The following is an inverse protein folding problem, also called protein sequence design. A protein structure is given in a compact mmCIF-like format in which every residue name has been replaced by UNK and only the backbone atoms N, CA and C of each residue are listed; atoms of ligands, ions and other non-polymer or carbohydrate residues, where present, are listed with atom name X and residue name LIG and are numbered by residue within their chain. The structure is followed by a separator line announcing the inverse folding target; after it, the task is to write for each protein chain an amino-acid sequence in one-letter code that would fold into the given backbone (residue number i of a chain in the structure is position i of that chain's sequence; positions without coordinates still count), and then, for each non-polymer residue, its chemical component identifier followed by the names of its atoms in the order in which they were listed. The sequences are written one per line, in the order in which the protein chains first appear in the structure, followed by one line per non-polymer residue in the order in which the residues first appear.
data_IF_988971942481
#
_entry.id   IF_988971942481
#
_cell.length_a   1.000
_cell.length_b   1.000
_cell.length_c   1.000
_cell.angle_alpha   90.00
_cell.angle_beta   90.00
_cell.angle_gamma   90.00
#
_symmetry.space_group_name_H-M   'P 1'
#
loop_
_entity.id
_entity.type
_entity.pdbx_description
1 polymer ?
#
# COMPACT_ATOMS: atom_id res chain seq x y z
N UNK A 1 4.32 -3.70 -5.12
CA UNK A 1 3.47 -2.99 -5.57
C UNK A 1 3.52 -2.58 -7.30
N UNK A 2 2.75 -2.57 -8.42
CA UNK A 2 2.88 -2.57 -9.59
C UNK A 2 3.50 -1.10 -9.75
N UNK A 3 3.55 -0.15 -8.55
CA UNK A 3 3.38 1.27 -9.29
C UNK A 3 4.96 1.91 -9.18
N UNK A 4 5.63 0.78 -8.45
CA UNK A 4 7.34 0.71 -8.71
C UNK A 4 7.96 0.24 -9.60
N UNK A 5 9.34 0.36 -9.52
CA UNK A 5 10.24 -0.57 -10.50
C UNK A 5 10.68 -1.31 -9.40
N UNK A 6 10.52 -2.62 -10.00
CA UNK A 6 11.40 -3.93 -9.43
C UNK A 6 12.79 -3.59 -8.35
N UNK A 7 12.93 -4.09 -7.25
CA UNK A 7 14.09 -3.83 -6.50
C UNK A 7 14.86 -4.76 -6.63
N UNK A 8 16.08 -4.76 -6.64
CA UNK A 8 17.36 -5.68 -6.72
C UNK A 8 17.05 -6.46 -5.09
N UNK A 9 16.84 -7.68 -4.82
CA UNK A 9 17.07 -8.08 -3.44
C UNK A 9 16.69 -9.58 -3.36
N UNK A 10 16.58 -10.33 -2.35
CA UNK A 10 16.36 -12.15 -1.63
C UNK A 10 14.73 -12.17 -1.61
N UNK A 11 14.32 -12.53 -2.01
CA UNK A 11 12.81 -12.92 -1.77
C UNK A 11 12.66 -14.24 -1.47
N UNK A 12 12.35 -14.73 -0.02
CA UNK A 12 11.91 -16.33 0.23
C UNK A 12 10.43 -16.47 0.68
N UNK A 13 9.47 -17.16 -0.02
CA UNK A 13 8.21 -17.41 -0.30
C UNK A 13 7.75 -18.73 0.19
N UNK A 14 6.49 -18.60 0.28
CA UNK A 14 5.63 -19.76 -0.01
C UNK A 14 5.14 -19.16 -1.33
N UNK A 15 4.73 -20.01 -1.96
CA UNK A 15 4.03 -19.95 -3.15
C UNK A 15 2.67 -20.20 -3.20
N UNK A 16 2.30 -20.16 -2.33
CA UNK A 16 0.45 -20.30 -1.85
C UNK A 16 0.58 -21.09 -0.62
N UNK A 17 -0.49 -20.99 0.03
CA UNK A 17 -0.89 -21.25 0.93
C UNK A 17 -0.63 -23.00 1.55
N UNK A 18 0.01 -23.33 2.56
CA UNK A 18 0.97 -24.32 3.08
C UNK A 18 -0.24 -24.81 4.37
N UNK A 19 -0.56 -26.27 3.98
CA UNK A 19 -1.21 -26.23 5.42
C UNK A 19 -0.82 -27.03 6.34
N UNK A 20 -1.14 -26.54 7.43
CA UNK A 20 -0.67 -27.09 8.89
C UNK A 20 -0.66 -28.24 9.25
N UNK A 21 -0.18 -29.90 9.40
CA UNK A 21 -0.72 -31.00 9.20
C UNK A 21 -1.37 -30.79 10.64
N UNK A 22 -0.98 -30.60 11.38
CA UNK A 22 -0.90 -31.08 13.11
C UNK A 22 -1.96 -30.16 13.65
N UNK A 23 -2.24 -28.81 13.41
CA UNK A 23 -3.29 -28.55 13.20
C UNK A 23 -4.99 -28.70 12.87
N UNK A 24 -4.50 -29.37 11.90
CA UNK A 24 -5.82 -29.90 10.87
C UNK A 24 -5.82 -29.20 9.13
N UNK A 25 -6.83 -29.79 8.39
CA UNK A 25 -7.15 -28.96 7.37
C UNK A 25 -7.81 -27.72 7.24
N UNK A 26 -8.06 -27.62 8.13
CA UNK A 26 -8.83 -26.26 8.10
C UNK A 26 -7.88 -24.86 7.89
N UNK A 27 -6.84 -24.93 8.38
CA UNK A 27 -5.82 -23.72 9.01
C UNK A 27 -4.84 -24.01 7.71
N UNK A 28 -3.98 -23.14 6.79
CA UNK A 28 -3.02 -22.88 6.37
C UNK A 28 -2.90 -21.40 6.11
N UNK A 29 -1.10 -21.35 6.07
CA UNK A 29 -0.46 -20.05 6.20
C UNK A 29 0.03 -19.35 4.66
N UNK A 30 0.70 -18.42 4.60
CA UNK A 30 1.43 -18.45 3.63
C UNK A 30 2.37 -17.10 4.21
N UNK A 31 3.59 -17.42 3.53
CA UNK A 31 4.95 -15.95 4.49
C UNK A 31 5.63 -15.96 3.35
N UNK A 32 6.20 -14.75 3.85
CA UNK A 32 7.22 -14.08 2.62
C UNK A 32 8.46 -13.45 3.29
N UNK A 33 9.47 -13.22 3.26
CA UNK A 33 10.66 -12.71 4.18
C UNK A 33 11.76 -12.48 2.78
N UNK A 34 11.53 -11.38 2.91
CA UNK A 34 12.47 -10.46 2.05
C UNK A 34 13.24 -9.48 2.11
N UNK A 35 14.88 -9.40 1.21
CA UNK A 35 16.08 -7.89 1.85
C UNK A 35 15.90 -7.40 0.41
N UNK A 36 16.04 -5.96 0.58
CA UNK A 36 16.37 -5.49 -0.88
C UNK A 36 17.01 -4.77 -0.71
N UNK A 37 17.72 -3.69 -1.81
CA UNK A 37 18.17 -2.13 -1.75
C UNK A 37 17.82 -1.41 -2.47
N UNK A 38 17.71 0.16 -1.78
CA UNK A 38 16.85 0.89 -2.43
C UNK A 38 18.29 1.53 -3.40
N UNK A 39 18.42 1.47 -4.84
CA UNK A 39 19.48 1.62 -5.18
C UNK A 39 19.16 3.07 -6.42
N UNK A 40 18.04 3.81 -6.06
CA UNK A 40 17.88 5.02 -6.77
C UNK A 40 18.36 6.28 -5.99
N UNK A 41 18.91 7.67 -6.68
CA UNK A 41 18.89 8.49 -6.50
C UNK A 41 17.95 9.23 -4.95
N UNK A 42 18.39 9.37 -3.83
CA UNK A 42 17.40 9.77 -3.13
C UNK A 42 17.99 11.33 -1.98
N UNK A 43 16.71 11.79 -1.84
CA UNK A 43 16.64 13.23 -1.52
C UNK A 43 17.74 12.85 0.35
N UNK A 44 17.73 12.19 0.71
CA UNK A 44 18.62 11.18 2.23
C UNK A 44 17.99 9.83 1.99
N UNK A 45 18.97 9.28 3.01
CA UNK A 45 18.95 7.63 2.92
C UNK A 45 19.19 7.59 2.06
N UNK A 46 20.65 7.70 1.50
CA UNK A 46 21.73 6.52 0.09
C UNK A 46 21.74 4.93 1.20
N UNK A 47 22.03 4.30 0.18
CA UNK A 47 22.09 3.33 0.47
C UNK A 47 21.43 2.20 1.24
N UNK A 48 20.04 2.91 1.52
CA UNK A 48 18.91 2.50 2.23
C UNK A 48 18.97 0.92 2.13
N UNK A 49 18.26 -0.14 2.88
CA UNK A 49 17.94 -1.47 2.70
C UNK A 49 16.58 -1.62 2.76
N UNK A 50 15.82 -2.34 2.49
CA UNK A 50 14.48 -2.37 2.58
C UNK A 50 13.84 -3.87 3.24
N UNK A 51 13.60 -4.08 4.69
CA UNK A 51 12.99 -5.38 4.60
C UNK A 51 11.52 -5.44 4.78
N UNK A 52 11.01 -6.99 4.22
CA UNK A 52 10.05 -7.23 4.14
C UNK A 52 9.27 -8.64 4.56
N UNK A 53 8.42 -8.47 5.53
CA UNK A 53 8.20 -9.61 5.93
C UNK A 53 6.30 -10.02 5.92
N UNK A 54 6.12 -10.85 5.40
CA UNK A 54 4.76 -10.77 5.57
C UNK A 54 4.55 -12.64 6.36
N UNK A 55 2.94 -11.91 7.01
CA UNK A 55 2.26 -13.73 6.95
C UNK A 55 1.10 -13.67 7.09
N UNK A 56 0.14 -14.29 6.31
CA UNK A 56 -1.34 -14.65 6.61
C UNK A 56 -1.89 -16.06 6.90
N UNK A 57 -3.07 -15.99 7.64
CA UNK A 57 -3.30 -17.11 8.00
C UNK A 57 -4.74 -17.53 7.48
N UNK A 58 -5.23 -18.39 6.52
CA UNK A 58 -6.20 -18.98 6.24
C UNK A 58 -6.99 -20.06 7.12
N UNK A 59 -8.44 -19.83 7.46
CA UNK A 59 -8.95 -20.33 8.08
C UNK A 59 -10.38 -20.91 7.30
N UNK A 60 -10.40 -22.04 6.75
CA UNK A 60 -11.44 -22.92 5.62
C UNK A 60 -12.33 -23.12 7.22
N UNK A 61 -13.63 -22.08 6.68
CA UNK A 61 -14.78 -23.01 8.07
C UNK A 61 -15.58 -24.20 7.09
N UNK A 62 -15.99 -23.89 5.76
CA UNK A 62 -16.48 -24.60 5.21
C UNK A 62 -15.73 -24.77 3.90
N UNK A 63 -15.85 -25.79 2.82
CA UNK A 63 -15.19 -26.21 1.28
C UNK A 63 -15.25 -24.37 0.87
N UNK A 64 -16.25 -23.62 0.97
CA UNK A 64 -16.93 -22.77 0.45
C UNK A 64 -16.49 -20.93 1.35
N UNK A 65 -16.30 -21.02 2.11
CA UNK A 65 -16.19 -20.14 3.27
C UNK A 65 -15.01 -20.41 3.82
N UNK A 66 -13.83 -19.19 3.54
CA UNK A 66 -12.91 -18.89 4.30
C UNK A 66 -12.29 -17.66 4.82
N UNK A 67 -11.37 -17.52 5.63
CA UNK A 67 -12.17 -15.88 6.20
C UNK A 67 -9.97 -16.78 6.50
N UNK A 68 -9.26 -15.21 6.10
CA UNK A 68 -7.63 -15.07 6.09
C UNK A 68 -7.93 -13.53 6.70
N UNK A 69 -6.19 -13.85 8.04
CA UNK A 69 -5.96 -12.38 8.19
C UNK A 69 -4.82 -12.64 8.29
N UNK A 70 -4.08 -11.21 8.32
CA UNK A 70 -2.62 -11.42 7.94
C UNK A 70 -1.82 -9.97 8.31
N UNK A 71 -0.47 -10.43 8.49
CA UNK A 71 0.34 -8.83 8.77
C UNK A 71 1.37 -8.76 7.69
N UNK A 72 1.28 -7.36 6.69
CA UNK A 72 2.50 -7.25 5.69
C UNK A 72 3.12 -6.22 6.03
N UNK A 73 4.34 -6.39 6.44
CA UNK A 73 5.63 -5.24 7.42
C UNK A 73 6.53 -4.52 6.43
N UNK A 74 6.69 -3.96 6.28
CA UNK A 74 8.04 -2.91 5.68
C UNK A 74 8.79 -2.23 6.47
N UNK A 75 10.39 -2.20 6.31
CA UNK A 75 11.09 -1.09 7.14
C UNK A 75 12.07 -0.67 6.38
N UNK A 76 12.56 0.52 5.86
CA UNK A 76 13.46 1.21 5.56
C UNK A 76 14.40 1.07 6.48
N UNK A 77 16.12 0.76 6.37
CA UNK A 77 16.84 0.89 7.98
C UNK A 77 18.16 1.20 6.80
N UNK A 78 19.00 1.53 7.65
CA UNK A 78 20.36 1.77 7.51
C UNK A 78 21.18 2.88 6.15
N UNK A 79 22.13 2.99 5.40
CA UNK A 79 21.99 3.68 4.43
C UNK A 79 22.96 5.13 5.60
N UNK A 80 22.73 5.94 4.76
CA UNK A 80 23.84 7.02 5.22
C UNK A 80 22.95 8.35 4.24
N UNK A 81 22.61 9.50 5.62
CA UNK A 81 22.34 10.31 5.23
C UNK A 81 23.32 11.87 5.52
N UNK A 82 23.01 13.24 5.18
CA UNK A 82 24.38 14.16 5.28
C UNK A 82 23.86 15.15 6.92
N UNK A 83 22.72 14.54 7.58
CA UNK A 83 22.33 15.20 9.04
C UNK A 83 23.34 14.43 9.70
N UNK A 84 22.95 12.70 10.03
CA UNK A 84 23.14 11.92 10.96
C UNK A 84 24.47 10.89 10.52
N UNK A 85 25.00 11.14 9.16
CA UNK A 85 26.11 10.41 8.88
C UNK A 85 25.64 8.94 8.75
N UNK A 86 26.47 8.27 8.86
CA UNK A 86 26.26 6.43 8.60
C UNK A 86 25.03 5.77 9.43
N UNK A 87 23.95 5.49 9.59
CA UNK A 87 23.10 4.64 9.86
C UNK A 87 23.41 3.16 10.65
N UNK A 88 22.62 3.24 11.70
CA UNK A 88 22.83 1.73 12.42
C UNK A 88 22.67 0.48 11.22
N UNK A 89 23.92 -0.12 11.03
CA UNK A 89 23.67 -1.45 9.99
C UNK A 89 24.29 -3.30 10.99
N UNK A 90 24.50 -2.60 12.03
CA UNK A 90 25.01 -4.32 12.55
C UNK A 90 23.81 -5.07 12.58
N UNK A 91 24.46 -6.19 12.97
CA UNK A 91 23.39 -7.74 12.55
C UNK A 91 22.53 -7.26 14.01
N UNK A 92 22.70 -6.89 15.00
CA UNK A 92 21.99 -6.35 16.38
C UNK A 92 21.09 -5.53 16.13
N UNK A 93 21.45 -4.42 14.71
CA UNK A 93 20.29 -3.73 14.17
C UNK A 93 18.80 -3.94 13.42
N UNK A 94 19.77 -4.59 12.43
CA UNK A 94 19.12 -5.77 11.92
C UNK A 94 18.12 -6.27 12.71
N UNK A 95 18.61 -7.35 13.53
CA UNK A 95 17.91 -7.97 14.78
C UNK A 95 16.55 -7.00 15.24
N UNK A 96 16.79 -5.50 15.27
CA UNK A 96 16.06 -5.09 16.17
C UNK A 96 14.83 -4.62 15.51
N UNK A 97 15.37 -4.22 13.52
CA UNK A 97 14.83 -3.68 13.01
C UNK A 97 13.19 -5.05 12.56
N UNK A 98 14.04 -6.00 12.16
CA UNK A 98 12.94 -7.24 12.10
C UNK A 98 12.06 -7.63 13.24
N UNK A 99 12.20 -7.41 14.37
CA UNK A 99 11.18 -7.27 16.07
C UNK A 99 10.54 -5.78 16.02
N UNK A 100 10.71 -4.89 15.33
CA UNK A 100 10.39 -3.39 15.55
C UNK A 100 10.54 -3.44 16.86
N UNK A 101 12.10 -3.09 17.28
CA UNK A 101 12.46 -2.54 18.88
C UNK A 101 13.07 -1.20 18.48
N UNK A 102 13.25 -0.37 19.44
CA UNK A 102 13.80 0.43 19.47
C UNK A 102 15.23 0.32 19.15
N UNK A 103 15.73 1.67 18.39
CA UNK A 103 17.38 2.18 18.24
C UNK A 103 17.98 1.75 19.43
N UNK A 104 19.78 1.63 19.20
CA UNK A 104 20.61 1.52 20.27
C UNK A 104 20.69 2.84 20.91
N UNK A 105 22.23 3.17 21.75
CA UNK A 105 22.81 4.94 21.93
C UNK A 105 23.21 5.42 20.53
N UNK A 106 23.50 4.15 19.36
CA UNK A 106 24.09 5.29 18.20
C UNK A 106 22.92 5.97 17.43
N UNK A 107 21.98 4.95 17.74
CA UNK A 107 20.52 5.45 16.67
C UNK A 107 20.55 7.06 16.64
N UNK A 108 19.99 7.73 15.77
CA UNK A 108 19.10 9.29 15.92
C UNK A 108 18.49 9.14 16.47
N UNK A 109 17.98 10.58 16.83
CA UNK A 109 16.98 10.55 18.27
C UNK A 109 15.17 10.31 17.48
N UNK A 110 15.08 10.41 16.24
CA UNK A 110 13.92 10.14 15.87
C UNK A 110 13.41 8.25 15.39
N UNK A 111 14.75 7.95 15.54
CA UNK A 111 15.06 6.05 15.78
C UNK A 111 14.96 5.35 17.12
N UNK A 112 14.90 6.37 18.32
CA UNK A 112 15.06 6.03 19.80
C UNK A 112 13.58 4.67 19.76
N UNK A 113 12.98 5.41 19.57
CA UNK A 113 11.56 4.34 19.68
C UNK A 113 11.15 3.05 18.76
N UNK A 114 11.72 3.12 17.87
CA UNK A 114 11.82 2.29 16.79
C UNK A 114 13.07 2.14 15.94
N UNK A 115 13.77 1.14 15.34
CA UNK A 115 15.15 1.61 14.61
C UNK A 115 14.49 1.27 13.10
N UNK A 116 14.57 2.28 12.30
CA UNK A 116 14.30 2.24 11.36
C UNK A 116 12.86 2.84 10.74
N UNK A 117 12.27 3.27 9.54
CA UNK A 117 11.32 3.86 9.05
C UNK A 117 10.16 2.58 8.58
N UNK A 118 9.05 2.26 9.52
CA UNK A 118 7.91 1.29 9.51
C UNK A 118 7.00 1.94 8.51
N UNK A 119 6.27 0.96 7.83
CA UNK A 119 5.04 0.60 7.55
C UNK A 119 4.38 -0.84 7.44
N UNK A 120 3.37 -1.20 7.59
CA UNK A 120 2.45 -2.23 7.81
C UNK A 120 1.15 -2.40 7.11
N UNK A 121 0.75 -2.91 6.67
CA UNK A 121 -0.73 -3.55 6.93
C UNK A 121 -1.27 -4.75 7.91
N UNK A 122 -2.48 -4.83 8.48
CA UNK A 122 -3.66 -5.70 9.08
C UNK A 122 -4.34 -5.71 7.96
N UNK A 123 -4.62 -6.64 7.74
CA UNK A 123 -5.61 -7.28 6.60
C UNK A 123 -6.51 -8.65 7.28
N UNK A 124 -8.04 -8.42 6.86
CA UNK A 124 -9.04 -9.24 7.11
C UNK A 124 -9.84 -9.45 6.02
N UNK A 125 -9.93 -10.63 5.45
CA UNK A 125 -10.40 -11.22 3.82
C UNK A 125 -11.59 -12.11 4.33
N UNK A 126 -12.80 -11.90 4.01
CA UNK A 126 -13.75 -13.15 3.92
C UNK A 126 -13.98 -13.57 2.58
N UNK A 127 -13.80 -14.51 2.24
CA UNK A 127 -14.52 -15.17 1.00
C UNK A 127 -15.27 -16.13 1.16
N UNK A 128 -16.33 -16.59 0.13
CA UNK A 128 -17.22 -17.26 -0.46
C UNK A 128 -17.19 -17.87 -1.51
N UNK A 129 -17.03 -18.87 -2.13
CA UNK A 129 -16.97 -19.52 -3.17
C UNK A 129 -17.63 -20.53 -3.74
N UNK A 130 -18.91 -20.85 -4.29
CA UNK A 130 -18.92 -22.19 -5.07
C UNK A 130 -18.97 -22.70 -6.26
N UNK A 131 -19.92 -23.11 -7.04
CA UNK A 131 -20.00 -23.95 -8.54
C UNK A 131 -20.68 -22.17 -9.45
N UNK A 132 -20.92 -21.73 -8.64
CA UNK A 132 -22.04 -20.75 -9.95
C UNK A 132 -21.69 -19.18 -9.87
N UNK A 133 -20.79 -18.92 -8.21
CA UNK A 133 -20.30 -17.45 -8.26
C UNK A 133 -19.20 -17.91 -7.00
N UNK A 134 -18.56 -16.56 -6.78
CA UNK A 134 -17.85 -16.02 -5.49
C UNK A 134 -17.29 -14.48 -5.31
N UNK A 135 -17.75 -14.17 -4.14
CA UNK A 135 -17.34 -13.42 -3.38
C UNK A 135 -16.79 -13.18 -2.39
N UNK A 136 -15.83 -11.98 -2.30
CA UNK A 136 -14.66 -11.36 -1.31
C UNK A 136 -15.14 -10.14 -0.58
N UNK A 137 -14.98 -9.89 0.31
CA UNK A 137 -15.09 -8.49 1.20
C UNK A 137 -13.41 -8.84 2.09
N UNK A 138 -12.60 -7.36 1.71
CA UNK A 138 -11.61 -7.43 2.39
C UNK A 138 -11.52 -5.90 3.49
N UNK A 139 -11.09 -5.59 4.22
CA UNK A 139 -10.40 -4.67 4.75
C UNK A 139 -8.98 -4.61 5.27
N UNK A 140 -8.26 -3.97 4.78
CA UNK A 140 -6.53 -3.59 4.66
C UNK A 140 -6.31 -2.26 5.50
N UNK A 141 -5.93 -2.40 6.85
CA UNK A 141 -5.71 -1.38 7.66
C UNK A 141 -4.24 -1.55 7.41
N UNK A 142 -4.19 0.60 7.01
CA UNK A 142 -2.27 0.70 7.19
C UNK A 142 -2.10 1.22 8.92
N UNK A 143 -0.58 1.17 9.38
CA UNK A 143 -0.27 1.45 10.09
C UNK A 143 1.16 2.01 9.92
N UNK A 144 1.59 3.20 10.41
CA UNK A 144 3.14 2.90 10.44
C UNK A 144 3.71 3.37 11.71
N UNK A 145 3.29 3.40 12.57
CA UNK A 145 3.50 3.23 14.63
C UNK A 145 2.64 3.04 15.10
N UNK A 146 3.15 2.86 16.44
CA UNK A 146 2.58 2.23 17.78
C UNK A 146 0.66 2.97 17.90
N UNK A 147 0.75 3.80 17.15
CA UNK A 147 -0.80 4.79 16.99
C UNK A 147 -1.58 3.94 16.25
N UNK A 148 -0.79 3.58 14.94
CA UNK A 148 -1.90 2.58 13.93
C UNK A 148 -1.89 0.95 14.39
N UNK A 149 -0.77 0.50 15.14
CA UNK A 149 -0.65 -0.60 15.56
C UNK A 149 -2.25 -0.99 16.77
N UNK A 150 -2.58 0.38 17.61
CA UNK A 150 -3.52 0.15 18.23
C UNK A 150 -4.94 0.73 17.98
N UNK A 151 -5.31 1.04 16.63
CA UNK A 151 -6.26 0.97 14.92
C UNK A 151 -6.81 2.79 15.67
N UNK A 152 -5.45 3.83 16.02
CA UNK A 152 -6.24 5.01 16.63
C UNK A 152 -6.57 5.72 15.19
N UNK A 153 -6.12 5.01 14.11
CA UNK A 153 -6.11 6.07 12.92
C UNK A 153 -7.32 5.44 12.30
N UNK A 154 -8.11 4.70 12.73
CA UNK A 154 -9.95 4.30 12.44
C UNK A 154 -10.25 5.90 11.95
N UNK A 155 -10.91 5.75 10.68
CA UNK A 155 -11.59 4.68 9.95
C UNK A 155 -10.42 4.64 8.34
N UNK A 156 -9.60 5.19 8.83
CA UNK A 156 -8.30 4.85 7.98
C UNK A 156 -8.20 3.04 7.30
N UNK A 157 -7.75 2.85 6.03
CA UNK A 157 -7.63 1.13 5.44
C UNK A 157 -8.70 1.49 4.03
N UNK A 158 -8.21 0.47 3.49
CA UNK A 158 -8.91 0.21 2.10
C UNK A 158 -10.29 -0.82 2.44
N UNK A 159 -10.93 -0.61 2.29
CA UNK A 159 -12.11 -1.30 1.95
C UNK A 159 -12.89 -2.22 0.64
N UNK A 160 -12.88 -3.51 0.37
CA UNK A 160 -12.99 -4.11 -0.69
C UNK A 160 -13.92 -4.91 -0.72
N UNK A 161 -14.82 -5.00 -1.75
CA UNK A 161 -15.89 -6.17 -2.67
C UNK A 161 -15.43 -6.41 -4.09
N UNK A 162 -15.28 -7.37 -3.74
CA UNK A 162 -15.16 -8.52 -5.17
C UNK A 162 -16.11 -9.48 -5.62
N UNK A 163 -16.94 -9.41 -6.25
CA UNK A 163 -17.75 -10.63 -7.21
C UNK A 163 -17.41 -11.49 -8.38
N UNK A 164 -17.75 -12.55 -8.60
CA UNK A 164 -17.12 -12.67 -9.97
C UNK A 164 -18.34 -13.98 -9.86
N UNK A 165 -18.59 -14.36 -11.05
CA UNK A 165 -19.44 -15.42 -11.65
C UNK A 165 -18.63 -16.28 -12.86
N UNK A 166 -18.93 -17.41 -12.37
CA UNK A 166 -18.44 -18.54 -13.05
C UNK A 166 -19.26 -19.32 -14.40
N UNK A 167 -20.19 -19.49 -13.97
CA UNK A 167 -21.10 -20.38 -15.27
C UNK A 167 -22.14 -19.41 -15.98
N UNK A 168 -22.12 -19.15 -17.39
CA UNK A 168 -23.18 -18.95 -18.29
C UNK A 168 -23.74 -17.26 -18.19
N UNK A 169 -22.70 -16.39 -18.34
CA UNK A 169 -22.90 -14.71 -18.42
C UNK A 169 -21.74 -14.15 -18.78
N UNK A 170 -21.86 -14.37 -20.19
CA UNK A 170 -20.73 -13.38 -20.93
C UNK A 170 -20.35 -11.66 -20.44
N UNK A 171 -21.46 -11.33 -20.65
CA UNK A 171 -21.22 -9.43 -20.55
C UNK A 171 -21.17 -9.73 -19.02
N UNK A 172 -21.17 -10.41 -18.09
CA UNK A 172 -20.48 -9.36 -16.58
C UNK A 172 -19.89 -10.98 -15.77
N UNK A 173 -18.44 -10.93 -15.96
CA UNK A 173 -18.04 -11.93 -15.50
C UNK A 173 -17.69 -11.70 -13.84
N UNK A 174 -17.20 -10.25 -13.55
CA UNK A 174 -16.79 -9.89 -12.15
C UNK A 174 -16.71 -8.24 -12.19
N UNK A 175 -16.96 -7.90 -11.05
CA UNK A 175 -16.89 -6.44 -10.56
C UNK A 175 -15.95 -6.65 -9.20
N UNK A 176 -15.07 -5.35 -9.26
CA UNK A 176 -14.24 -5.22 -7.70
C UNK A 176 -14.83 -3.42 -7.36
N UNK A 177 -15.10 -3.11 -5.99
CA UNK A 177 -15.80 -1.59 -5.70
C UNK A 177 -14.83 -1.83 -4.57
N UNK A 178 -13.79 -0.66 -4.36
CA UNK A 178 -13.06 -0.25 -3.20
C UNK A 178 -13.41 0.97 -3.00
N UNK A 179 -13.59 1.02 -1.21
CA UNK A 179 -12.70 2.68 -0.88
C UNK A 179 -11.93 2.89 -0.35
N UNK A 180 -11.46 3.71 -0.97
CA UNK A 180 -9.48 4.17 -0.11
C UNK A 180 -9.86 5.26 1.08
N UNK A 181 -9.88 5.04 2.20
CA UNK A 181 -9.97 6.54 3.30
C UNK A 181 -8.30 6.58 4.00
N UNK A 182 -7.98 7.67 4.21
CA UNK A 182 -6.31 7.65 4.82
C UNK A 182 -6.25 9.46 5.23
N UNK A 183 -7.58 9.95 5.76
CA UNK A 183 -7.89 11.31 5.95
C UNK A 183 -7.78 11.33 7.64
N UNK A 184 -7.74 10.42 8.59
CA UNK A 184 -7.77 10.52 10.09
C UNK A 184 -6.20 10.52 10.52
N UNK A 185 -5.39 9.53 10.08
CA UNK A 185 -3.63 9.35 9.76
C UNK A 185 -3.61 9.60 11.59
N UNK A 186 -4.60 9.25 12.76
CA UNK A 186 -4.70 9.39 14.25
C UNK A 186 -4.81 10.77 14.76
N UNK A 187 -5.72 11.45 13.86
CA UNK A 187 -5.86 12.71 14.28
C UNK A 187 -4.95 14.00 14.32
N UNK A 188 -5.13 14.90 14.60
CA UNK A 188 -4.54 16.38 15.01
C UNK A 188 -3.42 15.62 16.42
N UNK A 189 -2.59 16.33 16.66
CA UNK A 189 -1.86 15.70 17.90
C UNK A 189 -2.56 16.09 18.87
N UNK A 190 -2.43 15.14 19.67
CA UNK A 190 -2.94 15.22 20.86
C UNK A 190 -2.57 14.73 22.07
N UNK A 191 -2.79 15.43 23.57
CA UNK A 191 -2.02 14.83 24.50
C UNK A 191 -2.78 13.78 25.49
N UNK A 192 -1.84 12.79 25.73
CA UNK A 192 -2.13 11.76 27.11
C UNK A 192 -3.29 12.74 27.93
N UNK A 193 -4.37 12.48 28.22
CA UNK A 193 -5.29 12.72 29.34
C UNK A 193 -5.08 12.61 30.62
N UNK A 194 -4.07 12.36 31.09
CA UNK A 194 -3.58 12.07 32.10
C UNK A 194 -2.32 12.41 32.88
N UNK A 195 -1.11 12.09 31.92
CA UNK A 195 0.25 12.73 32.11
C UNK A 195 0.46 13.93 31.24
N UNK A 196 -0.34 14.00 30.20
CA UNK A 196 -0.40 15.73 29.61
C UNK A 196 0.42 15.45 28.20
N UNK A 197 1.33 13.98 28.06
CA UNK A 197 2.40 14.06 27.12
C UNK A 197 1.57 13.96 26.15
N UNK A 198 2.71 14.40 24.34
CA UNK A 198 2.08 13.52 23.55
C UNK A 198 2.50 12.53 23.18
N UNK A 199 0.82 12.01 23.11
CA UNK A 199 0.89 10.64 23.03
C UNK A 199 0.61 9.99 21.64
N UNK A 200 0.42 11.21 20.28
CA UNK A 200 0.25 10.41 18.95
C UNK A 200 -0.50 11.31 18.08
N UNK A 201 -0.90 11.27 16.96
CA UNK A 201 -1.51 11.73 15.60
C UNK A 201 -0.81 12.83 14.70
N UNK A 202 -1.37 13.28 13.85
CA UNK A 202 -0.77 13.95 12.63
C UNK A 202 0.21 12.92 12.46
N UNK A 203 -0.05 11.63 11.87
CA UNK A 203 0.86 10.70 10.81
C UNK A 203 0.76 11.27 9.64
N UNK A 204 1.92 10.94 9.21
CA UNK A 204 2.12 11.43 7.60
C UNK A 204 2.71 10.12 6.61
N UNK A 205 1.52 9.50 6.86
CA UNK A 205 1.52 8.50 5.49
C UNK A 205 2.51 8.69 4.40
N UNK A 206 3.95 7.69 4.56
CA UNK A 206 5.03 7.20 3.60
C UNK A 206 5.67 8.31 3.54
N UNK A 207 5.90 9.34 4.68
CA UNK A 207 6.99 10.06 4.38
C UNK A 207 7.80 10.19 6.15
N UNK A 208 8.81 10.51 5.91
CA UNK A 208 9.80 9.76 7.30
C UNK A 208 10.78 11.11 7.39
N UNK A 209 11.14 11.49 8.76
CA UNK A 209 12.16 12.59 9.02
C UNK A 209 13.83 12.26 9.03
N UNK A 210 13.99 11.34 8.42
CA UNK A 210 15.61 10.53 8.14
C UNK A 210 14.88 9.91 6.52
N UNK A 211 14.07 9.34 6.64
CA UNK A 211 14.54 8.72 5.30
C UNK A 211 13.15 9.82 4.00
N UNK A 212 13.61 10.77 4.32
CA UNK A 212 12.90 12.22 3.73
C UNK A 212 12.92 11.79 2.02
N UNK A 213 12.93 10.79 1.14
CA UNK A 213 12.14 10.75 0.11
C UNK A 213 11.26 9.60 0.06
N UNK A 214 10.67 9.47 1.73
CA UNK A 214 9.65 8.62 1.98
C UNK A 214 9.47 7.26 1.31
N UNK A 215 8.62 6.78 1.04
CA UNK A 215 8.03 5.49 0.44
C UNK A 215 7.82 5.28 -1.08
N UNK A 216 9.55 5.52 -1.45
CA UNK A 216 9.57 5.88 -2.89
C UNK A 216 10.47 4.83 -3.15
N UNK A 217 10.29 4.64 -4.84
CA UNK A 217 11.61 4.24 -5.41
C UNK A 217 11.40 4.33 -6.85
N UNK A 218 12.60 4.80 -7.03
CA UNK A 218 13.01 6.13 -8.38
C UNK A 218 11.77 7.15 -8.56
N UNK A 219 11.41 7.66 -7.84
CA UNK A 219 10.38 8.88 -7.82
C UNK A 219 8.98 7.78 -8.09
N UNK A 220 8.84 6.61 -7.73
CA UNK A 220 7.37 6.57 -7.52
C UNK A 220 6.47 5.80 -6.20
N UNK A 221 5.73 5.69 -5.42
CA UNK A 221 5.53 5.30 -4.35
C UNK A 221 5.69 3.82 -4.52
N UNK A 222 6.03 3.31 -3.39
CA UNK A 222 6.23 1.70 -3.29
C UNK A 222 4.60 1.25 -2.49
N UNK A 223 3.65 1.40 -3.32
CA UNK A 223 2.00 1.39 -2.77
C UNK A 223 0.91 1.74 -3.85
N UNK A 224 -0.12 2.01 -3.21
CA UNK A 224 -1.03 2.58 -4.07
C UNK A 224 -0.81 3.85 -4.39
N UNK A 225 -1.21 4.20 -6.14
CA UNK A 225 -1.02 5.41 -6.79
C UNK A 225 -2.02 6.10 -6.44
N UNK A 226 -2.64 6.17 -5.47
CA UNK A 226 -3.55 7.31 -5.21
C UNK A 226 -2.75 8.28 -4.14
N UNK A 227 -1.51 7.77 -3.56
CA UNK A 227 -0.40 8.61 -3.06
C UNK A 227 0.24 9.12 -3.83
N UNK A 228 0.51 10.45 -4.39
CA UNK A 228 1.41 11.52 -5.07
C UNK A 228 2.75 12.01 -4.25
N UNK A 229 3.82 11.73 -5.24
CA UNK A 229 5.05 12.09 -4.72
C UNK A 229 5.68 13.81 -5.26
N UNK A 230 6.59 14.24 -4.62
CA UNK A 230 6.57 15.62 -4.76
C UNK A 230 8.66 15.36 -5.69
N UNK A 231 8.26 15.15 -6.54
CA UNK A 231 9.79 16.00 -7.35
C UNK A 231 10.23 16.89 -6.28
N UNK A 232 11.15 16.83 -6.45
CA UNK A 232 12.46 18.43 -5.99
C UNK A 232 12.74 19.11 -7.31
N UNK A 233 12.21 19.82 -7.79
CA UNK A 233 12.62 20.53 -8.86
C UNK A 233 13.81 21.09 -9.32
N UNK A 234 14.79 20.92 -9.02
CA UNK A 234 16.24 21.33 -8.96
C UNK A 234 16.82 20.20 -9.63
N UNK A 235 16.55 19.09 -8.63
CA UNK A 235 17.51 17.67 -8.84
C UNK A 235 16.37 16.46 -9.63
N UNK A 236 15.07 16.48 -9.88
CA UNK A 236 13.92 15.76 -10.06
C UNK A 236 14.16 14.32 -8.81
N UNK A 237 15.17 14.70 -8.08
CA UNK A 237 14.66 13.57 -6.70
C UNK A 237 13.78 13.97 -6.08
N UNK A 238 12.77 12.78 -5.81
CA UNK A 238 11.36 12.93 -4.90
C UNK A 238 11.66 12.82 -3.39
N UNK A 239 11.08 13.78 -3.08
CA UNK A 239 11.25 14.20 -1.75
C UNK A 239 9.78 14.27 -1.01
N UNK A 240 9.34 13.25 -0.68
CA UNK A 240 8.25 12.30 -0.01
C UNK A 240 7.41 12.28 -0.70
N UNK A 241 6.06 12.38 -0.41
CA UNK A 241 4.80 12.43 -0.58
C UNK A 241 3.74 13.92 -0.28
N UNK A 242 3.25 14.02 -1.09
CA UNK A 242 2.78 15.37 -1.28
C UNK A 242 1.30 15.27 -0.92
N UNK A 243 0.86 14.40 -1.01
CA UNK A 243 -0.39 13.90 -1.00
C UNK A 243 -0.42 12.59 -0.23
N UNK A 244 -1.00 12.52 0.83
CA UNK A 244 -1.33 11.04 1.43
C UNK A 244 -2.85 11.11 2.36
N UNK A 245 -3.66 12.44 2.20
CA UNK A 245 -4.69 12.11 2.86
C UNK A 245 -6.23 12.48 1.96
N UNK A 246 -6.77 11.22 1.64
CA UNK A 246 -7.98 11.51 0.64
C UNK A 246 -8.48 10.25 0.94
N UNK A 247 -9.85 10.47 0.07
CA UNK A 247 -10.76 9.21 0.08
C UNK A 247 -10.79 8.94 -1.18
N UNK A 248 -11.10 7.95 -1.95
CA UNK A 248 -11.05 7.44 -3.34
C UNK A 248 -12.11 5.90 -3.46
N UNK A 249 -12.62 6.35 -4.05
CA UNK A 249 -13.63 5.44 -5.02
C UNK A 249 -13.14 4.50 -6.12
N UNK A 250 -13.02 3.05 -6.43
CA UNK A 250 -12.79 2.09 -7.15
C UNK A 250 -13.34 1.45 -7.43
N UNK A 251 -14.10 1.02 -9.07
CA UNK A 251 -14.53 0.43 -9.89
C UNK A 251 -14.04 -0.45 -10.85
N UNK A 252 -14.19 -1.60 -10.83
CA UNK A 252 -13.77 -2.16 -11.65
C UNK A 252 -14.69 -3.49 -12.12
N UNK A 253 -14.84 -3.25 -13.79
CA UNK A 253 -15.91 -4.25 -14.26
C UNK A 253 -15.40 -5.09 -15.43
N UNK A 254 -15.30 -6.37 -15.31
CA UNK A 254 -14.75 -7.48 -16.94
C UNK A 254 -15.98 -8.08 -16.76
N UNK A 255 -15.55 -8.56 -18.65
CA UNK A 255 -16.81 -9.47 -18.97
C UNK A 255 -16.59 -9.98 -20.39
N UNK A 256 -17.56 -10.25 -21.29
CA UNK A 256 -17.21 -10.93 -22.74
C UNK A 256 -18.51 -10.22 -23.52
N UNK A 257 -17.70 -9.09 -24.41
CA UNK A 257 -18.52 -8.71 -25.59
C UNK A 257 -18.86 -9.41 -26.60
N UNK A 258 -19.85 -9.42 -27.86
CA UNK A 258 -20.15 -10.32 -28.93
C UNK A 258 -18.73 -10.18 -29.42
N UNK A 259 -18.93 -11.58 -30.05
CA UNK A 259 -17.13 -11.98 -31.24
C UNK A 259 -16.00 -12.25 -30.06
N UNK A 260 -16.60 -12.81 -28.42
CA UNK A 260 -15.73 -12.89 -27.91
C UNK A 260 -14.28 -12.40 -27.71
N UNK A 261 -14.81 -10.63 -27.81
CA UNK A 261 -13.93 -9.68 -27.12
C UNK A 261 -13.73 -9.55 -25.35
N UNK A 262 -12.41 -9.60 -24.99
CA UNK A 262 -12.96 -9.18 -23.40
C UNK A 262 -12.77 -8.01 -23.31
N UNK A 263 -13.67 -7.69 -22.68
CA UNK A 263 -13.01 -6.14 -22.12
C UNK A 263 -13.10 -5.63 -20.36
N UNK A 264 -12.66 -5.22 -19.82
CA UNK A 264 -12.01 -4.51 -18.65
C UNK A 264 -12.11 -3.12 -18.20
N UNK A 265 -12.95 -2.35 -17.63
CA UNK A 265 -13.33 -1.25 -17.95
C UNK A 265 -13.20 -1.10 -15.90
N UNK A 266 -12.24 0.23 -15.78
CA UNK A 266 -11.75 0.81 -14.76
C UNK A 266 -12.19 1.92 -14.30
N UNK A 267 -12.62 2.35 -13.57
CA UNK A 267 -12.88 3.76 -13.30
C UNK A 267 -12.83 4.19 -11.38
N UNK A 268 -12.04 5.45 -11.53
CA UNK A 268 -11.69 5.77 -9.99
C UNK A 268 -12.20 7.26 -9.78
N UNK A 269 -12.53 7.82 -8.81
CA UNK A 269 -12.73 8.97 -8.42
C UNK A 269 -11.81 9.33 -6.49
N UNK A 270 -11.31 10.07 -6.95
CA UNK A 270 -10.67 11.00 -5.54
C UNK A 270 -10.54 12.33 -5.11
N UNK A 271 -10.91 12.43 -3.61
CA UNK A 271 -10.81 13.70 -3.37
C UNK A 271 -10.05 13.91 -2.23
N UNK A 272 -8.68 14.68 -2.68
CA UNK A 272 -7.39 14.74 -2.16
C UNK A 272 -7.21 16.46 -1.41
N UNK A 273 -6.48 15.86 -0.46
CA UNK A 273 -6.17 16.67 0.79
C UNK A 273 -4.94 17.46 1.32
N UNK A 274 -3.94 16.81 0.57
CA UNK A 274 -2.50 16.85 1.03
C UNK A 274 -2.25 16.11 1.90
N UNK A 275 -1.21 16.88 2.44
CA UNK A 275 -0.65 15.97 4.23
C UNK A 275 -1.29 16.78 5.24
N UNK A 276 -0.97 16.68 6.60
CA UNK A 276 -1.34 17.19 7.41
C UNK A 276 -0.61 18.93 7.43
N UNK A 277 0.97 19.02 7.03
CA UNK A 277 1.66 19.94 7.18
C UNK A 277 1.62 20.62 5.64
N UNK A 278 1.29 20.27 5.09
CA UNK A 278 0.86 20.49 3.36
C UNK A 278 -0.62 20.83 2.94
N UNK A 279 -1.22 21.58 2.83
CA UNK A 279 -2.32 21.73 2.27
C UNK A 279 -2.57 22.31 0.97
N UNK A 280 -3.07 21.38 0.08
CA UNK A 280 -3.55 22.56 -1.48
C UNK A 280 -4.42 23.62 -0.64
N UNK A 281 -3.50 24.93 -1.48
CA UNK A 281 -3.86 25.97 -1.58
C UNK A 281 -4.79 26.27 -3.25
N UNK A 282 -6.08 27.13 -2.65
CA UNK A 282 -6.33 27.68 -4.02
C UNK A 282 -5.97 29.31 -4.21
N UNK A 283 -6.31 30.19 -5.72
CA UNK A 283 -5.87 31.46 -5.90
C UNK A 283 -5.85 32.28 -5.16
N UNK A 284 -6.94 32.16 -3.87
CA UNK A 284 -7.18 33.06 -3.33
C UNK A 284 -5.95 33.34 -2.07
N UNK A 285 -5.71 32.38 -1.63
CA UNK A 285 -4.75 31.65 -0.39
C UNK A 285 -5.55 30.55 0.28
N UNK A 286 -6.59 30.18 0.25
CA UNK A 286 -7.69 29.86 0.84
C UNK A 286 -7.07 28.02 0.73
N UNK A 287 -7.58 26.85 2.10
CA UNK A 287 -7.31 25.50 2.06
C UNK A 287 -8.74 25.25 0.80
N UNK A 288 -7.82 24.16 -0.04
CA UNK A 288 -8.73 23.68 -1.23
C UNK A 288 -8.52 22.42 -1.16
N UNK A 289 -9.46 21.50 -1.82
CA UNK A 289 -9.20 20.18 -2.26
C UNK A 289 -9.31 19.90 -3.51
N UNK A 290 -8.46 18.95 -4.06
CA UNK A 290 -7.79 18.32 -5.55
C UNK A 290 -8.70 17.54 -5.87
N UNK A 291 -9.96 17.50 -6.55
CA UNK A 291 -10.52 16.22 -7.15
C UNK A 291 -9.93 15.67 -8.39
N UNK A 292 -9.98 14.15 -8.42
CA UNK A 292 -9.34 13.61 -9.70
C UNK A 292 -10.30 12.49 -10.44
N UNK A 293 -10.67 12.65 -11.09
CA UNK A 293 -11.64 10.94 -11.96
C UNK A 293 -10.83 10.59 -13.30
N UNK A 294 -10.54 9.51 -12.98
CA UNK A 294 -9.57 8.74 -14.09
C UNK A 294 -10.92 7.32 -14.65
N UNK A 295 -10.22 7.02 -15.46
CA UNK A 295 -10.61 5.85 -16.40
C UNK A 295 -10.41 4.95 -17.04
N UNK A 296 -10.31 3.88 -17.50
CA UNK A 296 -9.63 2.86 -18.01
C UNK A 296 -10.18 1.52 -18.74
N UNK A 297 -9.91 1.86 -20.25
CA UNK A 297 -10.81 0.79 -20.77
C UNK A 297 -9.81 -0.03 -21.59
N UNK A 298 -9.98 -1.53 -21.39
CA UNK A 298 -8.79 -2.21 -22.03
C UNK A 298 -9.93 -3.46 -22.79
N UNK A 299 -9.74 -3.51 -24.37
CA UNK A 299 -10.14 -4.58 -24.48
C UNK A 299 -9.31 -4.91 -25.46
N UNK A 300 -9.72 -6.68 -25.12
CA UNK A 300 -8.81 -7.50 -25.64
C UNK A 300 -9.19 -8.62 -26.65
N UNK A 301 -9.19 -8.92 -28.11
CA UNK A 301 -9.49 -9.71 -29.00
C UNK A 301 -9.41 -11.31 -28.34
N UNK A 302 -10.14 -11.96 -29.41
CA UNK A 302 -10.35 -13.43 -29.00
C UNK A 302 -8.58 -13.90 -29.36
N UNK A 303 -8.23 -14.99 -28.80
CA UNK A 303 -7.57 -15.79 -29.46
C UNK A 303 -7.16 -16.22 -30.70
N UNK A 304 -6.81 -15.37 -31.51
CA UNK A 304 -6.59 -16.32 -33.44
C UNK A 304 -5.75 -17.23 -33.77
N UNK A 305 -5.46 -17.64 -34.81
CA UNK A 305 -4.52 -18.56 -35.10
C UNK A 305 -3.34 -17.73 -35.60
N UNK A 306 -3.34 -16.48 -35.25
CA UNK A 306 -2.15 -15.78 -35.69
C UNK A 306 -1.23 -15.33 -34.41
N UNK A 307 -0.15 -15.43 -34.42
CA UNK A 307 0.81 -15.94 -33.44
C UNK A 307 1.16 -14.14 -32.66
N UNK A 308 0.32 -13.71 -32.47
CA UNK A 308 0.54 -12.13 -31.87
C UNK A 308 -1.09 -11.62 -31.08
N UNK A 309 -1.13 -11.50 -30.19
CA UNK A 309 -2.12 -11.12 -29.37
C UNK A 309 -2.64 -9.41 -29.67
N UNK A 310 -3.85 -9.12 -29.62
CA UNK A 310 -4.16 -7.55 -29.94
C UNK A 310 -5.01 -7.28 -28.90
N UNK A 311 -4.77 -6.30 -28.74
CA UNK A 311 -4.83 -5.68 -27.07
C UNK A 311 -5.88 -3.82 -27.51
N UNK A 312 -6.33 -3.53 -27.53
CA UNK A 312 -6.48 -1.40 -27.28
C UNK A 312 -6.95 -1.43 -26.06
N UNK A 313 -5.74 -0.39 -25.33
CA UNK A 313 -5.88 0.22 -24.22
C UNK A 313 -6.46 1.84 -24.42
N UNK A 314 -7.56 2.55 -23.79
CA UNK A 314 -7.76 3.61 -24.03
C UNK A 314 -8.13 4.62 -22.43
N UNK A 315 -7.18 5.09 -21.94
CA UNK A 315 -7.15 5.74 -21.01
C UNK A 315 -7.84 7.16 -20.89
N UNK A 316 -8.09 7.70 -19.81
CA UNK A 316 -8.72 9.55 -19.86
C UNK A 316 -9.16 9.82 -18.03
N UNK A 317 -7.81 10.61 -17.79
CA UNK A 317 -7.84 11.31 -16.58
C UNK A 317 -8.52 12.79 -16.73
N UNK A 318 -9.07 13.44 -15.50
CA UNK A 318 -9.48 14.69 -15.27
C UNK A 318 -9.72 14.97 -13.87
N UNK A 319 -9.05 16.31 -14.00
CA UNK A 319 -9.00 17.14 -12.48
C UNK A 319 -8.19 17.94 -11.91
N UNK A 320 -7.72 17.81 -10.74
CA UNK A 320 -6.91 18.95 -10.39
C UNK A 320 -5.43 18.19 -9.57
N UNK A 321 -5.52 16.93 -9.83
CA UNK A 321 -4.19 16.28 -8.67
C UNK A 321 -3.19 16.01 -9.96
N UNK A 322 -3.77 15.27 -10.85
CA UNK A 322 -2.45 15.14 -11.90
C UNK A 322 -2.71 16.03 -12.75
N UNK A 323 -1.73 16.65 -13.66
CA UNK A 323 -1.29 17.52 -14.47
C UNK A 323 -0.54 17.34 -15.46
#
# INVERSE_FOLDING_TARGET
STNSRSMPGINLQTQDFIKIPWIGKWVSFKARYGEYLMIDDRYAGNRTRLHHKMLDIRFTIIPQLSIEAGLDHYAQWGGETEKDGKLPTSFKDYARVVLIKAGGGDAPENEINKLGNHIGNEFLKIRYNNERWGAEFYYDHIFEDGSGEKFRNRPDGLYGLYFTRKKNFKWFKSFVYEFYYTKCQSGPFHNDPVSGEVVGGNDNYFNNGIYQSGWTFYGQVIGSPFFTTKPEEASGITRGVLNNRFYAHHLGICGDLPGDIRYKLMMSYSLNYGTHSIHFINKNGEYTTKPQFSWGLELIAPDTKLPFHTALNVGFDKGDLLK
#
